data_IF_559923730749
#
_entry.id   IF_559923730749
#
_cell.length_a   1.000
_cell.length_b   1.000
_cell.length_c   1.000
_cell.angle_alpha   90.00
_cell.angle_beta   90.00
_cell.angle_gamma   90.00
#
_symmetry.space_group_name_H-M   'P 1'
#
loop_
_entity.id
_entity.type
_entity.pdbx_description
1 polymer ?
#
# COMPACT_ATOMS: atom_id res chain seq x y z
N UNK A 1 -20.33 6.90 -2.83
CA UNK A 1 -19.66 6.17 -3.53
C UNK A 1 -18.10 6.10 -2.47
N UNK A 2 -18.24 4.66 -1.51
CA UNK A 2 -16.98 4.95 -0.58
C UNK A 2 -15.72 3.98 -2.11
N UNK A 3 -14.79 4.48 -1.42
CA UNK A 3 -13.79 3.81 -2.37
C UNK A 3 -12.45 3.21 -1.14
N UNK A 4 -12.02 2.18 -0.99
CA UNK A 4 -10.88 2.11 -0.18
C UNK A 4 -9.83 1.53 -1.17
N UNK A 5 -8.56 2.28 -0.91
CA UNK A 5 -7.22 1.56 -2.01
C UNK A 5 -6.69 1.19 -1.22
N UNK A 6 -6.39 -0.15 -1.22
CA UNK A 6 -5.36 -1.09 -0.98
C UNK A 6 -4.04 -0.69 -1.22
N UNK A 7 -2.93 -0.42 -0.18
CA UNK A 7 -1.41 -0.71 -0.18
C UNK A 7 -1.01 -1.73 0.55
N UNK A 8 -0.32 -2.49 -0.75
CA UNK A 8 0.73 -3.61 0.06
C UNK A 8 1.77 -3.71 -0.37
N UNK A 9 3.07 -3.56 0.32
CA UNK A 9 4.26 -3.40 -0.24
C UNK A 9 5.16 -2.71 0.69
N UNK A 10 6.54 -1.89 -0.50
CA UNK A 10 7.36 -0.88 0.21
C UNK A 10 6.60 0.58 0.24
N UNK A 11 7.62 1.06 0.37
CA UNK A 11 7.31 2.64 0.68
C UNK A 11 6.99 3.32 -0.90
N UNK A 12 7.41 2.65 -1.37
CA UNK A 12 7.50 3.06 -3.30
C UNK A 12 5.87 2.95 -3.63
N UNK A 13 5.64 1.72 -2.98
CA UNK A 13 4.17 1.34 -3.75
C UNK A 13 3.03 2.15 -2.74
N UNK A 14 3.14 2.48 -1.35
CA UNK A 14 2.73 3.36 -0.55
C UNK A 14 2.36 4.67 -1.40
N UNK A 15 3.32 5.00 -1.77
CA UNK A 15 3.62 7.05 -1.72
C UNK A 15 2.38 7.23 -3.13
N UNK A 16 2.39 6.08 -4.26
CA UNK A 16 1.23 6.24 -5.45
C UNK A 16 -0.18 6.02 -4.99
N UNK A 17 -0.56 5.35 -4.15
CA UNK A 17 -2.09 5.26 -3.47
C UNK A 17 -1.78 6.12 -2.53
N UNK A 18 -1.28 7.21 -1.97
CA UNK A 18 -1.08 7.95 -1.30
C UNK A 18 -1.55 9.21 -2.46
N UNK A 19 -1.44 9.33 -3.03
CA UNK A 19 -1.20 10.60 -4.27
C UNK A 19 -2.60 10.39 -5.27
N UNK A 20 -2.91 9.26 -5.61
CA UNK A 20 -4.23 8.85 -5.89
C UNK A 20 -4.85 9.14 -4.89
N UNK A 21 -4.98 8.68 -3.58
CA UNK A 21 -6.46 8.95 -2.42
C UNK A 21 -6.77 10.39 -2.32
N UNK A 22 -5.68 11.11 -2.37
CA UNK A 22 -5.67 12.96 -2.00
C UNK A 22 -6.19 13.23 -3.92
N UNK A 23 -5.42 13.12 -4.61
CA UNK A 23 -6.78 13.68 -5.96
C UNK A 23 -8.35 12.73 -5.60
N UNK A 24 -8.33 11.79 -5.30
CA UNK A 24 -10.07 11.45 -5.35
C UNK A 24 -10.68 12.34 -4.43
N UNK A 25 -9.81 12.08 -2.81
CA UNK A 25 -10.56 13.47 -2.09
C UNK A 25 -10.95 14.30 -2.45
N UNK A 26 -9.89 15.07 -2.99
CA UNK A 26 -10.24 16.65 -3.76
C UNK A 26 -11.20 16.73 -4.81
N UNK A 27 -11.92 15.33 -5.45
CA UNK A 27 -12.62 15.69 -6.34
C UNK A 27 -14.01 15.05 -5.69
N UNK A 28 -13.78 15.31 -4.45
CA UNK A 28 -14.94 15.28 -3.73
C UNK A 28 -15.80 13.64 -3.32
N UNK A 29 -14.64 12.66 -3.47
CA UNK A 29 -14.90 11.14 -3.32
C UNK A 29 -14.88 10.80 -1.68
N UNK A 30 -15.32 10.20 -1.21
CA UNK A 30 -15.26 9.55 -0.22
C UNK A 30 -14.14 8.39 -0.22
N UNK A 31 -12.98 8.58 0.19
CA UNK A 31 -11.63 7.65 -0.04
C UNK A 31 -10.79 7.49 1.55
N UNK A 32 -10.28 5.99 1.35
CA UNK A 32 -9.75 5.54 2.73
C UNK A 32 -8.79 4.64 2.36
N UNK A 33 -7.33 4.68 2.92
CA UNK A 33 -6.30 4.14 2.47
C UNK A 33 -6.73 2.60 3.84
N UNK A 34 -6.18 1.38 2.89
CA UNK A 34 -5.82 0.54 3.93
C UNK A 34 -4.72 -0.07 3.83
N UNK A 35 -3.52 0.17 4.19
CA UNK A 35 -2.35 -0.31 4.45
C UNK A 35 -1.73 -0.99 5.83
N UNK A 36 -0.32 -1.91 5.81
CA UNK A 36 0.00 -2.42 6.87
C UNK A 36 0.38 -0.79 8.03
N UNK A 37 0.16 -1.59 9.29
CA UNK A 37 0.48 -1.02 10.73
C UNK A 37 1.62 0.43 10.60
N UNK A 38 2.68 0.14 9.87
CA UNK A 38 3.55 0.64 10.15
C UNK A 38 3.72 2.05 9.27
N UNK A 39 3.00 2.09 8.32
CA UNK A 39 2.41 3.50 7.11
C UNK A 39 1.40 4.14 7.92
N UNK A 40 0.90 3.62 8.96
CA UNK A 40 -0.03 4.47 9.73
C UNK A 40 0.02 6.21 9.38
N UNK A 41 0.94 6.27 10.42
CA UNK A 41 1.91 7.93 10.15
C UNK A 41 1.74 8.77 9.37
N UNK A 42 2.36 7.54 7.97
CA UNK A 42 2.30 8.60 6.74
C UNK A 42 1.53 8.96 6.43
N UNK A 43 0.45 8.22 6.36
CA UNK A 43 -1.32 8.01 5.63
C UNK A 43 -1.97 9.46 6.29
N UNK A 44 -2.08 9.20 7.59
CA UNK A 44 -2.45 9.95 8.54
C UNK A 44 -1.53 11.85 8.75
N UNK A 45 -0.30 11.86 8.05
CA UNK A 45 0.30 13.04 8.23
C UNK A 45 -0.56 13.67 6.90
N UNK A 46 -0.62 12.61 5.83
CA UNK A 46 -1.13 13.36 4.33
C UNK A 46 -3.11 13.23 4.73
N UNK A 47 -3.44 13.56 5.67
CA UNK A 47 -4.60 13.40 5.67
C UNK A 47 -6.16 12.87 5.20
N UNK A 48 -5.56 11.35 4.83
CA UNK A 48 -6.51 10.13 4.24
C UNK A 48 -6.99 9.52 5.69
N UNK A 49 -8.23 8.98 5.65
CA UNK A 49 -8.97 8.39 6.33
C UNK A 49 -7.97 6.83 6.35
N UNK A 50 -7.57 6.52 7.23
CA UNK A 50 -6.79 5.28 7.62
C UNK A 50 -7.61 3.71 7.71
N UNK A 51 -7.30 2.74 7.24
CA UNK A 51 -7.92 1.57 7.65
C UNK A 51 -6.07 -0.18 8.63
N UNK A 52 -5.74 -0.17 9.23
CA UNK A 52 -4.44 -0.76 9.71
C UNK A 52 -5.11 -2.12 9.25
N UNK A 53 -4.32 -2.79 8.19
CA UNK A 53 -4.38 -3.95 7.68
C UNK A 53 -3.30 -4.45 8.54
N UNK A 54 -3.71 -5.83 9.60
CA UNK A 54 -3.10 -6.72 10.39
C UNK A 54 -2.46 -7.96 10.14
N UNK A 55 -1.00 -7.70 10.11
CA UNK A 55 -0.22 -8.79 9.51
C UNK A 55 0.61 -7.72 9.02
N UNK A 56 2.05 -8.40 9.93
CA UNK A 56 3.22 -7.67 9.15
C UNK A 56 4.18 -7.93 8.21
N UNK A 57 3.22 -7.14 7.40
CA UNK A 57 3.95 -7.40 5.78
C UNK A 57 5.63 -7.37 5.48
N UNK A 58 5.98 -6.19 6.53
CA UNK A 58 7.78 -6.67 6.54
C UNK A 58 8.24 -8.08 7.11
N UNK A 59 7.81 -8.54 8.32
CA UNK A 59 7.81 -9.91 8.55
C UNK A 59 7.63 -10.83 7.47
N UNK A 60 6.58 -11.32 7.54
CA UNK A 60 5.82 -12.12 5.58
C UNK A 60 7.23 -11.68 4.39
N UNK A 61 7.17 -10.53 4.24
CA UNK A 61 8.35 -10.07 3.36
C UNK A 61 9.99 -10.87 4.13
N UNK A 62 10.09 -10.90 4.97
CA UNK A 62 11.27 -11.36 5.58
C UNK A 62 11.61 -12.81 5.18
N UNK A 63 10.30 -13.45 5.80
CA UNK A 63 10.30 -14.72 5.97
C UNK A 63 10.79 -15.91 4.91
N UNK A 64 10.96 -16.83 4.97
CA UNK A 64 11.44 -17.69 3.78
C UNK A 64 10.08 -17.15 2.55
N UNK A 65 8.57 -17.27 3.04
CA UNK A 65 8.05 -17.45 1.77
C UNK A 65 8.17 -15.89 1.03
N UNK A 66 8.52 -14.78 2.18
CA UNK A 66 8.47 -12.93 1.38
C UNK A 66 9.69 -13.28 0.74
N UNK A 67 10.64 -14.02 1.35
CA UNK A 67 12.32 -14.32 0.02
C UNK A 67 12.10 -14.88 -1.25
N UNK A 68 11.09 -15.99 -1.32
CA UNK A 68 11.23 -16.78 -2.40
C UNK A 68 10.22 -16.53 -3.76
N UNK A 69 9.04 -15.15 -3.02
CA UNK A 69 8.33 -14.68 -3.74
C UNK A 69 9.08 -13.29 -4.47
N UNK A 70 10.22 -12.72 -3.63
CA UNK A 70 10.93 -11.51 -4.19
C UNK A 70 12.21 -12.02 -5.17
N UNK A 71 12.52 -13.06 -5.00
CA UNK A 71 13.45 -14.09 -5.84
C UNK A 71 13.29 -14.31 -7.11
N UNK A 72 11.95 -14.23 -7.70
CA UNK A 72 10.92 -14.55 -8.67
C UNK A 72 10.62 -13.50 -9.12
N UNK A 73 10.05 -12.37 -8.49
CA UNK A 73 10.14 -10.57 -8.89
C UNK A 73 10.60 -10.07 -10.54
N UNK A 74 12.29 -11.01 -10.49
CA UNK A 74 12.69 -9.88 -11.32
C UNK A 74 12.45 -10.53 -13.00
N UNK A 75 11.11 -11.05 -13.27
CA UNK A 75 10.52 -11.27 -14.26
C UNK A 75 9.83 -9.59 -15.07
N UNK A 76 10.78 -8.55 -15.48
CA UNK A 76 10.13 -7.97 -16.32
C UNK A 76 8.89 -8.51 -17.40
N UNK A 77 7.37 -8.05 -16.74
CA UNK A 77 6.35 -8.50 -17.09
C UNK A 77 6.64 -7.71 -18.70
N UNK A 78 7.40 -7.31 -19.66
CA UNK A 78 6.99 -7.25 -20.94
C UNK A 78 8.05 -7.82 -21.69
N UNK A 79 8.99 -8.70 -20.88
CA UNK A 79 9.90 -9.71 -21.20
C UNK A 79 9.85 -11.15 -21.10
N UNK A 80 8.49 -11.57 -21.08
CA UNK A 80 8.05 -12.82 -20.86
C UNK A 80 7.76 -13.39 -21.82
#
# INVERSE_FOLDING_TARGET
MNITIFGAGSQGDIQPCLRLGKGLQRAGLQVRLAAPQNFAGLIQKEGLPFHPLYGDVQEIMASETGRKFMEKGDTNPIRS
#
